data_IF_492964702435
#
_entry.id   IF_492964702435
#
_cell.length_a   1.000
_cell.length_b   1.000
_cell.length_c   1.000
_cell.angle_alpha   90.00
_cell.angle_beta   90.00
_cell.angle_gamma   90.00
#
_symmetry.space_group_name_H-M   'P 1'
#
loop_
_entity.id
_entity.type
_entity.pdbx_description
1 polymer ?
#
# COMPACT_ATOMS: atom_id res chain seq x y z
N UNK A 1 -44.66 -21.98 -43.25
CA UNK A 1 -44.34 -22.26 -41.94
C UNK A 1 -42.61 -22.68 -41.69
N UNK A 2 -42.18 -21.51 -40.96
CA UNK A 2 -40.84 -20.92 -40.40
C UNK A 2 -40.46 -19.99 -39.98
N UNK A 3 -40.85 -19.92 -38.58
CA UNK A 3 -40.74 -18.74 -37.72
C UNK A 3 -39.66 -18.67 -37.35
N UNK A 4 -38.46 -18.16 -37.82
CA UNK A 4 -37.36 -18.25 -37.02
C UNK A 4 -37.25 -16.41 -36.08
N UNK A 5 -37.00 -16.90 -34.81
CA UNK A 5 -37.43 -16.09 -33.65
C UNK A 5 -36.21 -15.08 -34.54
N UNK A 6 -36.94 -13.77 -34.43
CA UNK A 6 -35.59 -12.53 -34.38
C UNK A 6 -35.62 -12.63 -32.76
N UNK A 7 -34.43 -13.06 -32.45
CA UNK A 7 -34.10 -13.05 -31.29
C UNK A 7 -32.77 -11.61 -31.42
N UNK A 8 -33.35 -10.62 -30.67
CA UNK A 8 -33.15 -9.12 -30.92
C UNK A 8 -31.72 -9.38 -29.76
N UNK A 9 -30.98 -9.81 -29.68
CA UNK A 9 -29.53 -9.33 -29.24
C UNK A 9 -29.44 -8.19 -29.09
N UNK A 10 -30.03 -7.28 -27.79
CA UNK A 10 -29.37 -6.07 -27.47
C UNK A 10 -28.24 -6.14 -26.86
N UNK A 11 -27.07 -5.80 -27.89
CA UNK A 11 -25.68 -5.75 -27.36
C UNK A 11 -25.60 -4.46 -26.23
N UNK A 12 -26.24 -4.47 -24.91
CA UNK A 12 -26.48 -3.37 -23.92
C UNK A 12 -24.47 -3.10 -23.79
N UNK A 13 -23.48 -2.57 -24.34
CA UNK A 13 -22.12 -1.93 -23.90
C UNK A 13 -22.85 -1.41 -22.44
N UNK A 14 -22.59 -2.04 -21.22
CA UNK A 14 -22.16 -1.16 -20.13
C UNK A 14 -20.94 -0.80 -19.90
N UNK A 15 -20.95 0.68 -20.23
CA UNK A 15 -19.23 0.81 -19.80
C UNK A 15 -19.16 1.31 -18.48
N UNK A 16 -18.23 0.66 -17.60
CA UNK A 16 -18.06 0.63 -16.04
C UNK A 16 -16.98 1.63 -16.36
N UNK A 17 -17.46 2.35 -15.90
CA UNK A 17 -16.18 3.52 -15.55
C UNK A 17 -15.07 2.87 -14.44
N UNK A 18 -13.78 2.48 -14.56
CA UNK A 18 -12.62 2.12 -13.41
C UNK A 18 -12.49 3.36 -12.67
N UNK A 19 -12.76 3.71 -12.13
CA UNK A 19 -12.40 4.35 -11.14
C UNK A 19 -10.55 3.80 -10.60
N UNK A 20 -9.82 4.89 -10.47
CA UNK A 20 -8.15 4.39 -10.13
C UNK A 20 -8.31 4.91 -8.86
N UNK A 21 -8.91 3.98 -7.76
CA UNK A 21 -8.51 4.44 -6.38
C UNK A 21 -7.68 3.20 -5.77
N UNK A 22 -6.72 2.47 -6.08
CA UNK A 22 -6.09 1.67 -5.55
C UNK A 22 -4.47 1.84 -5.88
N UNK A 23 -3.75 2.58 -6.01
CA UNK A 23 -2.46 2.24 -6.90
C UNK A 23 -1.32 1.78 -5.53
N UNK A 24 -1.62 1.88 -4.03
CA UNK A 24 -0.76 1.49 -3.31
C UNK A 24 -0.94 0.04 -3.23
N UNK A 25 -1.55 -0.63 -3.02
CA UNK A 25 -1.48 -1.86 -3.20
C UNK A 25 -1.28 -2.88 -4.55
N UNK A 26 -0.89 -2.14 -5.43
CA UNK A 26 -1.08 -2.55 -6.61
C UNK A 26 0.57 -2.14 -7.36
N UNK A 27 1.34 -1.77 -6.86
CA UNK A 27 2.69 -1.74 -7.09
C UNK A 27 3.52 -2.84 -7.07
N UNK A 28 3.77 -3.45 -6.24
CA UNK A 28 4.13 -4.59 -5.85
C UNK A 28 3.53 -5.39 -6.41
N UNK A 29 2.33 -5.87 -6.52
CA UNK A 29 1.91 -7.12 -7.27
C UNK A 29 1.78 -6.78 -8.52
N UNK A 30 2.01 -5.65 -9.41
CA UNK A 30 1.96 -5.28 -10.86
C UNK A 30 3.48 -5.93 -11.13
N UNK A 31 4.46 -5.18 -10.37
CA UNK A 31 5.76 -5.99 -10.43
C UNK A 31 6.49 -7.12 -10.30
N UNK A 32 5.44 -8.33 -9.47
CA UNK A 32 5.84 -9.41 -9.24
C UNK A 32 5.48 -10.08 -10.14
N UNK A 33 4.16 -9.94 -10.97
CA UNK A 33 3.02 -9.78 -11.99
C UNK A 33 4.18 -9.74 -13.40
N UNK A 34 4.77 -8.97 -13.31
CA UNK A 34 5.69 -8.48 -14.68
C UNK A 34 6.55 -9.25 -14.72
N UNK A 35 7.31 -9.52 -13.18
CA UNK A 35 8.94 -10.42 -13.19
C UNK A 35 8.25 -11.95 -13.93
N UNK A 36 7.16 -12.16 -12.96
CA UNK A 36 6.96 -13.48 -13.41
C UNK A 36 7.14 -14.04 -15.00
N UNK A 37 5.84 -12.72 -15.81
CA UNK A 37 5.84 -12.88 -17.31
C UNK A 37 7.58 -12.93 -17.97
N UNK A 38 8.28 -11.56 -17.33
CA UNK A 38 9.95 -11.59 -17.41
C UNK A 38 10.50 -13.04 -17.48
N UNK A 39 10.02 -13.89 -16.46
CA UNK A 39 10.99 -15.03 -16.04
C UNK A 39 10.28 -16.47 -17.63
N UNK A 40 9.22 -16.31 -17.39
CA UNK A 40 8.78 -17.15 -18.89
C UNK A 40 9.32 -16.79 -20.22
N UNK A 41 9.12 -15.23 -20.59
CA UNK A 41 9.56 -14.94 -21.85
C UNK A 41 11.29 -14.98 -21.74
N UNK A 42 11.81 -15.17 -21.02
CA UNK A 42 13.15 -15.51 -20.74
C UNK A 42 13.78 -16.52 -21.57
N UNK A 43 13.06 -17.99 -21.35
CA UNK A 43 12.81 -19.20 -21.82
C UNK A 43 12.31 -19.10 -23.14
N UNK A 44 11.35 -18.80 -23.65
CA UNK A 44 10.24 -18.96 -24.48
C UNK A 44 9.89 -18.08 -26.07
N UNK A 45 10.06 -16.75 -25.32
CA UNK A 45 9.73 -15.05 -26.04
C UNK A 45 11.10 -14.82 -27.03
N UNK A 46 10.29 -13.81 -27.61
CA UNK A 46 11.81 -13.14 -28.41
C UNK A 46 12.05 -11.94 -27.64
N UNK A 47 13.96 -11.48 -27.54
CA UNK A 47 14.69 -11.19 -27.20
C UNK A 47 13.59 -8.97 -26.95
N UNK A 48 12.36 -8.83 -28.47
CA UNK A 48 12.28 -7.50 -27.85
C UNK A 48 10.82 -7.41 -26.88
N UNK A 49 10.27 -9.05 -26.65
CA UNK A 49 9.60 -9.29 -25.43
C UNK A 49 9.69 -8.99 -24.12
N UNK A 50 11.24 -9.49 -23.97
CA UNK A 50 12.05 -9.38 -22.65
C UNK A 50 12.25 -8.07 -23.11
N UNK A 51 13.04 -7.54 -23.31
CA UNK A 51 13.21 -6.09 -23.31
C UNK A 51 12.03 -5.32 -23.34
N UNK A 52 11.17 -5.08 -23.67
CA UNK A 52 9.45 -4.39 -23.17
C UNK A 52 9.29 -4.70 -21.62
N UNK A 53 9.56 -6.52 -21.20
CA UNK A 53 8.92 -6.45 -20.05
C UNK A 53 9.60 -5.80 -19.06
N UNK A 54 11.24 -6.05 -18.98
CA UNK A 54 12.54 -5.33 -18.52
C UNK A 54 12.33 -3.89 -18.45
N UNK A 55 11.73 -2.97 -19.60
CA UNK A 55 11.05 -1.87 -19.59
C UNK A 55 10.07 -1.41 -18.78
N UNK A 56 8.80 -2.27 -18.53
CA UNK A 56 7.85 -1.98 -18.10
C UNK A 56 7.99 -2.08 -16.61
N UNK A 57 8.85 -3.55 -15.50
CA UNK A 57 9.71 -3.37 -14.51
C UNK A 57 10.20 -2.14 -14.45
N UNK A 58 11.40 -1.78 -15.06
CA UNK A 58 11.80 -0.29 -14.87
C UNK A 58 10.86 1.04 -14.56
N UNK A 59 9.73 0.84 -15.53
CA UNK A 59 8.75 1.99 -15.30
C UNK A 59 7.96 1.92 -14.15
N UNK A 60 7.38 0.48 -13.38
CA UNK A 60 6.72 0.24 -12.16
C UNK A 60 7.88 0.97 -11.15
N UNK A 61 9.28 0.31 -11.09
CA UNK A 61 9.67 1.01 -10.26
C UNK A 61 10.34 3.00 -10.10
N UNK A 62 10.39 3.24 -11.25
CA UNK A 62 10.68 4.86 -11.28
C UNK A 62 9.17 5.58 -11.17
N UNK A 63 8.14 4.88 -11.55
CA UNK A 63 6.61 6.04 -11.37
C UNK A 63 5.50 5.34 -10.82
N UNK A 64 5.94 4.23 -10.31
CA UNK A 64 4.64 3.52 -9.41
C UNK A 64 5.59 4.15 -8.20
N UNK A 65 4.37 5.13 -7.45
CA UNK A 65 4.14 5.39 -5.91
C UNK A 65 3.40 4.39 -5.13
N UNK A 66 4.30 3.79 -4.19
CA UNK A 66 3.40 2.92 -3.26
C UNK A 66 2.38 4.29 -2.56
N UNK A 67 1.16 4.38 -2.67
CA UNK A 67 0.29 5.34 -2.16
C UNK A 67 0.15 4.89 -1.07
N UNK A 68 0.55 4.43 -0.51
CA UNK A 68 0.54 4.14 1.07
C UNK A 68 0.53 5.69 1.44
N UNK A 69 -0.64 6.47 2.09
CA UNK A 69 -0.76 7.94 2.13
C UNK A 69 0.61 8.09 2.81
N UNK A 70 1.65 9.30 3.17
CA UNK A 70 2.52 9.53 3.86
C UNK A 70 1.63 9.46 5.33
N UNK A 71 0.81 10.00 5.62
CA UNK A 71 -0.14 10.10 6.62
C UNK A 71 -0.01 9.08 7.18
N UNK A 72 -0.74 7.71 6.33
CA UNK A 72 -0.65 6.22 6.63
C UNK A 72 0.57 5.66 7.24
N UNK A 73 1.71 6.03 6.78
CA UNK A 73 3.07 5.66 6.67
C UNK A 73 3.30 6.53 8.07
N UNK A 74 2.86 7.63 8.27
CA UNK A 74 3.60 8.50 9.88
C UNK A 74 2.58 8.16 10.84
N UNK A 75 1.12 7.96 10.88
CA UNK A 75 0.48 6.82 11.73
C UNK A 75 0.66 5.62 12.27
N UNK A 76 1.30 4.64 11.24
CA UNK A 76 2.05 3.50 11.56
C UNK A 76 3.37 3.64 12.66
N UNK A 77 4.25 4.51 12.33
CA UNK A 77 5.06 5.03 13.10
C UNK A 77 4.80 5.38 14.04
N UNK A 78 4.11 6.18 14.55
CA UNK A 78 3.37 7.49 15.19
C UNK A 78 3.49 5.74 16.70
N UNK A 79 2.32 5.22 15.93
CA UNK A 79 1.75 4.01 16.95
C UNK A 79 3.00 2.78 17.24
N UNK A 80 3.11 2.67 16.19
CA UNK A 80 4.90 1.89 16.84
C UNK A 80 5.66 2.66 18.12
N UNK A 81 5.96 3.71 18.01
CA UNK A 81 7.09 4.09 18.84
C UNK A 81 5.99 4.77 20.27
N UNK A 82 4.32 4.58 19.73
CA UNK A 82 3.66 5.28 21.25
C UNK A 82 3.55 3.82 21.75
N UNK A 83 4.13 2.30 21.18
CA UNK A 83 3.67 1.18 22.31
C UNK A 83 4.67 0.97 22.44
N UNK A 84 6.52 1.42 22.06
CA UNK A 84 7.69 1.54 22.64
C UNK A 84 8.06 2.08 24.12
N UNK A 85 7.17 3.29 24.07
CA UNK A 85 6.99 3.99 24.77
C UNK A 85 6.53 3.50 26.59
N UNK A 86 4.89 3.31 25.89
CA UNK A 86 4.37 2.00 27.06
C UNK A 86 5.29 1.73 27.23
N UNK A 87 5.85 0.74 26.79
CA UNK A 87 6.84 -1.06 27.07
C UNK A 87 7.80 0.06 28.10
N UNK A 88 8.24 0.83 27.41
CA UNK A 88 9.43 1.47 28.50
C UNK A 88 9.10 2.12 29.69
N UNK A 89 8.36 2.86 29.20
CA UNK A 89 7.22 3.53 30.95
C UNK A 89 7.14 2.15 31.84
N UNK A 90 6.19 0.93 31.56
CA UNK A 90 5.59 0.07 32.41
C UNK A 90 7.66 -0.48 32.91
N UNK A 91 8.47 -0.78 32.35
CA UNK A 91 9.90 -0.92 32.91
C UNK A 91 10.43 -0.10 34.02
N UNK A 92 10.08 1.19 33.31
CA UNK A 92 10.75 2.25 34.60
C UNK A 92 10.10 2.44 35.78
N UNK A 93 8.61 1.91 35.66
CA UNK A 93 7.92 1.90 37.35
C UNK A 93 8.14 0.82 37.68
N UNK A 94 8.05 -0.34 37.11
CA UNK A 94 8.71 -1.91 37.55
C UNK A 94 10.18 -1.45 38.87
N UNK A 95 11.01 -0.58 37.71
CA UNK A 95 12.11 -0.48 38.38
C UNK A 95 12.35 0.54 39.51
N UNK A 96 11.24 1.60 39.56
CA UNK A 96 11.13 2.60 40.61
C UNK A 96 11.97 3.99 40.28
N UNK A 97 12.26 3.67 38.92
CA UNK A 97 12.85 4.71 38.26
C UNK A 97 11.76 6.25 37.90
N UNK A 98 11.69 6.80 38.94
CA UNK A 98 10.37 7.69 39.08
C UNK A 98 11.10 9.20 37.68
N UNK A 99 12.32 8.97 37.68
CA UNK A 99 12.69 10.30 36.56
C UNK A 99 12.58 9.61 35.14
N UNK A 100 12.75 8.53 35.11
CA UNK A 100 12.62 7.96 33.87
C UNK A 100 11.02 7.62 33.17
N UNK A 101 10.41 7.32 34.48
CA UNK A 101 9.06 7.11 34.43
C UNK A 101 8.29 8.32 34.03
N UNK A 102 9.14 9.78 34.69
CA UNK A 102 8.26 10.99 33.96
C UNK A 102 8.35 11.30 32.91
N UNK A 103 9.44 11.64 32.46
CA UNK A 103 10.31 11.67 30.92
C UNK A 103 9.54 10.42 29.86
N UNK A 104 9.19 9.21 30.06
CA UNK A 104 8.33 8.74 28.98
C UNK A 104 7.29 8.75 29.20
N UNK A 105 6.98 8.99 30.92
CA UNK A 105 5.48 9.56 30.19
C UNK A 105 4.82 10.89 29.47
N UNK A 106 5.91 11.61 29.49
CA UNK A 106 6.02 12.98 28.45
C UNK A 106 6.05 12.65 27.09
N UNK A 107 6.74 11.69 26.85
CA UNK A 107 7.36 11.47 25.53
C UNK A 107 5.85 10.36 24.54
N UNK A 108 5.53 9.79 25.97
CA UNK A 108 4.32 9.18 25.22
C UNK A 108 3.01 10.05 25.24
N UNK A 109 2.58 10.74 26.24
CA UNK A 109 1.70 12.40 26.04
C UNK A 109 2.14 12.72 24.79
N UNK A 110 3.16 13.31 24.11
CA UNK A 110 3.74 14.11 23.02
C UNK A 110 3.42 13.12 21.64
N UNK A 111 3.46 11.92 21.73
CA UNK A 111 3.81 11.09 20.94
C UNK A 111 1.76 11.07 20.43
N UNK A 112 0.99 10.85 21.50
CA UNK A 112 -0.29 10.64 21.39
C UNK A 112 -0.74 11.73 20.91
N UNK A 113 -0.67 13.15 21.27
CA UNK A 113 -0.77 14.34 20.22
C UNK A 113 -0.78 14.30 19.03
N UNK A 114 1.01 13.49 18.61
CA UNK A 114 1.19 14.09 17.03
C UNK A 114 0.31 12.80 16.38
N UNK A 115 -0.28 11.78 17.08
CA UNK A 115 -0.79 10.67 16.58
C UNK A 115 -1.97 11.50 15.91
N UNK A 116 -2.91 12.13 16.74
CA UNK A 116 -4.04 12.99 16.84
C UNK A 116 -3.96 13.90 15.82
N UNK A 117 -3.25 14.41 15.65
CA UNK A 117 -2.95 15.49 14.58
C UNK A 117 -3.11 15.10 13.24
N UNK A 118 -2.04 13.81 13.08
CA UNK A 118 -1.93 13.43 11.86
C UNK A 118 -3.56 12.81 11.45
N UNK A 119 -4.22 12.15 12.60
CA UNK A 119 -5.66 11.30 11.94
C UNK A 119 -6.83 12.88 11.88
N UNK A 120 -6.53 13.80 12.72
CA UNK A 120 -7.56 14.86 12.45
C UNK A 120 -6.94 16.14 11.12
N UNK A 121 -5.92 15.89 10.57
CA UNK A 121 -5.65 16.31 9.21
C UNK A 121 -5.78 15.36 8.11
N UNK A 122 -6.68 14.37 8.38
CA UNK A 122 -6.72 13.74 7.19
C UNK A 122 -8.43 13.62 6.66
#
# INVERSE_FOLDING_TARGET
MNHVQKVVVILATVMIGISPTYAAQNCEIKKQELSNQLRYAEKYASSYRVAGLKRAIQNVDRYCQDDTPTQIKMQLQTEHKIEKLKAELYKAQQNQDTQKALKKQQELNQALFELEQIQTTS
#
